data_IF_598599524056
#
_entry.id   IF_598599524056
#
_cell.length_a   1.000
_cell.length_b   1.000
_cell.length_c   1.000
_cell.angle_alpha   90.00
_cell.angle_beta   90.00
_cell.angle_gamma   90.00
#
_symmetry.space_group_name_H-M   'P 1'
#
loop_
_entity.id
_entity.type
_entity.pdbx_description
1 polymer ?
#
# COMPACT_ATOMS: atom_id res chain seq x y z
N UNK A 1 4.22 -6.80 -7.09
CA UNK A 1 5.25 -5.82 -7.40
C UNK A 1 4.67 -4.47 -6.87
N UNK A 2 4.75 -4.24 -5.77
CA UNK A 2 4.34 -2.87 -5.12
C UNK A 2 4.69 -1.58 -5.40
N UNK A 3 3.74 -0.78 -5.85
CA UNK A 3 4.70 0.65 -6.20
C UNK A 3 4.81 1.19 -4.41
N UNK A 4 6.18 1.51 -4.16
CA UNK A 4 6.09 2.55 -2.92
C UNK A 4 5.46 3.41 -3.01
N UNK A 5 3.91 3.45 -2.09
CA UNK A 5 3.11 4.68 -1.65
C UNK A 5 3.68 4.79 -0.70
N UNK A 6 3.44 6.58 -0.39
CA UNK A 6 3.91 7.14 1.20
C UNK A 6 2.46 6.89 1.76
N UNK A 7 2.89 6.09 3.18
CA UNK A 7 1.93 5.80 4.03
C UNK A 7 2.03 6.89 4.89
N UNK A 8 0.55 7.63 4.07
CA UNK A 8 0.04 9.29 4.53
C UNK A 8 -1.19 9.04 5.46
N UNK A 9 -1.18 8.15 6.00
CA UNK A 9 -2.36 7.94 6.93
C UNK A 9 -3.76 7.63 6.74
N UNK A 10 -3.82 7.54 4.96
CA UNK A 10 -5.42 7.20 4.75
C UNK A 10 -5.53 5.46 4.58
N UNK A 11 -5.29 4.68 5.20
CA UNK A 11 -5.46 3.40 5.65
C UNK A 11 -4.79 3.42 7.27
N UNK A 12 -5.22 1.78 7.26
CA UNK A 12 -5.72 1.49 8.55
C UNK A 12 -4.24 1.09 9.11
N UNK A 13 -2.89 1.18 8.44
CA UNK A 13 -1.61 1.54 9.08
C UNK A 13 -1.35 2.36 10.30
N UNK A 14 -2.69 3.31 9.89
CA UNK A 14 -1.99 4.85 10.80
C UNK A 14 -2.02 4.90 12.15
N UNK A 15 -2.74 4.03 12.81
CA UNK A 15 -3.19 3.75 14.52
C UNK A 15 -1.80 3.36 14.51
N UNK A 16 -1.27 1.67 14.17
CA UNK A 16 -0.16 1.17 14.34
C UNK A 16 1.08 1.93 14.11
N UNK A 17 1.21 2.84 13.61
CA UNK A 17 2.31 3.39 13.07
C UNK A 17 2.53 4.54 14.59
N UNK A 18 1.52 5.39 14.71
CA UNK A 18 1.50 6.20 15.91
C UNK A 18 1.54 5.49 17.25
N UNK A 19 1.12 4.10 17.48
CA UNK A 19 1.90 3.32 18.58
C UNK A 19 2.92 2.96 18.28
N UNK A 20 4.34 2.73 17.65
CA UNK A 20 5.03 2.64 17.31
C UNK A 20 5.42 1.22 16.63
N UNK A 21 4.20 0.75 16.44
CA UNK A 21 4.24 -0.20 15.62
C UNK A 21 4.46 -0.18 14.08
N UNK A 22 5.79 -1.00 13.57
CA UNK A 22 6.41 -0.65 12.39
C UNK A 22 4.88 -1.64 11.16
N UNK A 23 4.81 -0.56 10.79
CA UNK A 23 3.83 -1.36 9.37
C UNK A 23 4.22 -0.72 7.37
N UNK A 24 3.52 -1.89 6.90
CA UNK A 24 3.81 -2.10 5.64
C UNK A 24 2.60 -2.71 4.41
N UNK A 25 2.71 -2.31 3.50
CA UNK A 25 1.63 -2.87 2.51
C UNK A 25 1.96 -2.58 1.24
N UNK A 26 0.13 -3.03 0.83
CA UNK A 26 0.85 -3.05 -1.29
C UNK A 26 -0.41 -2.63 -1.06
N UNK A 27 -0.35 -1.56 -2.27
CA UNK A 27 -1.57 -1.02 -2.96
C UNK A 27 -1.23 -0.84 -4.93
N UNK A 28 -2.62 -1.00 -5.23
CA UNK A 28 -2.52 -1.11 -6.94
C UNK A 28 -2.86 0.04 -7.75
N UNK A 29 -3.34 1.27 -6.45
CA UNK A 29 -3.63 2.54 -6.89
C UNK A 29 -5.11 2.93 -6.67
N UNK A 30 -5.52 4.02 -6.75
CA UNK A 30 -6.98 4.37 -6.53
C UNK A 30 -6.95 5.75 -7.75
N UNK A 31 -7.79 6.51 -7.40
CA UNK A 31 -8.19 7.79 -8.16
C UNK A 31 -6.55 8.63 -8.84
N UNK A 32 -5.49 8.54 -8.61
CA UNK A 32 -4.80 8.91 -9.25
C UNK A 32 -4.38 8.55 -11.08
N UNK A 33 -3.99 9.01 -11.47
CA UNK A 33 -3.74 8.45 -13.46
C UNK A 33 -2.45 7.83 -13.39
N UNK A 34 -2.31 6.85 -14.06
CA UNK A 34 -1.51 5.89 -14.59
C UNK A 34 -0.44 6.66 -15.43
N UNK A 35 0.93 6.76 -14.89
CA UNK A 35 1.61 7.75 -15.91
C UNK A 35 2.55 6.95 -16.85
N UNK A 36 3.32 7.59 -17.75
CA UNK A 36 4.42 6.75 -18.55
C UNK A 36 5.42 5.79 -18.00
N UNK A 37 6.04 5.98 -17.32
CA UNK A 37 7.13 5.57 -15.92
C UNK A 37 6.24 4.23 -15.71
N UNK A 38 4.95 4.30 -14.80
CA UNK A 38 4.34 3.53 -13.99
C UNK A 38 3.96 2.43 -15.38
N UNK A 39 3.51 2.85 -16.38
CA UNK A 39 3.14 2.14 -17.47
C UNK A 39 4.53 0.74 -17.89
N UNK A 40 5.70 1.59 -18.40
CA UNK A 40 6.88 0.65 -18.72
C UNK A 40 7.47 -0.24 -17.56
N UNK A 41 7.40 0.40 -16.48
CA UNK A 41 7.83 -0.66 -14.87
C UNK A 41 6.78 -1.59 -14.97
N UNK A 42 5.57 -1.56 -15.22
CA UNK A 42 4.83 -2.89 -14.93
C UNK A 42 5.14 -3.61 -16.05
N UNK A 43 4.77 -3.39 -17.52
CA UNK A 43 5.32 -3.81 -18.84
C UNK A 43 7.03 -4.77 -18.68
N UNK A 44 8.05 -4.14 -18.17
CA UNK A 44 9.18 -4.85 -17.83
C UNK A 44 8.93 -6.03 -16.72
N UNK A 45 7.95 -5.72 -16.00
CA UNK A 45 8.02 -6.60 -14.42
C UNK A 45 6.81 -7.54 -14.61
N UNK A 46 6.00 -7.49 -15.41
CA UNK A 46 4.90 -8.40 -15.38
C UNK A 46 4.70 -9.04 -16.74
N UNK A 47 5.59 -8.28 -18.16
CA UNK A 47 5.59 -8.52 -19.27
C UNK A 47 4.51 -7.59 -19.98
N UNK A 48 4.85 -7.76 -21.34
CA UNK A 48 4.74 -6.99 -22.66
C UNK A 48 3.01 -7.32 -22.70
N UNK A 49 2.70 -6.15 -22.63
CA UNK A 49 1.14 -5.74 -22.51
C UNK A 49 0.37 -5.72 -20.97
N UNK A 50 1.11 -6.12 -19.84
CA UNK A 50 0.42 -5.78 -18.53
C UNK A 50 0.95 -4.15 -17.99
N UNK A 51 1.53 -3.40 -19.05
CA UNK A 51 1.31 -2.05 -17.99
C UNK A 51 0.13 -1.36 -18.09
N UNK A 52 -0.98 -1.40 -18.58
CA UNK A 52 -2.12 -0.93 -19.23
C UNK A 52 -1.88 0.29 -19.40
N UNK A 53 -2.59 1.31 -19.58
CA UNK A 53 -3.10 2.53 -20.35
C UNK A 53 -2.41 3.87 -19.74
N UNK A 54 -1.47 4.43 -20.55
CA UNK A 54 -0.80 5.72 -19.72
C UNK A 54 -2.33 7.03 -19.55
N UNK A 55 -2.49 7.80 -18.99
CA UNK A 55 -3.46 8.72 -19.10
C UNK A 55 -4.70 7.97 -18.16
N UNK A 56 -4.98 6.31 -17.74
CA UNK A 56 -5.99 6.02 -17.25
C UNK A 56 -5.74 5.80 -15.78
N UNK A 57 -7.00 6.34 -15.37
CA UNK A 57 -7.12 6.27 -13.57
C UNK A 57 -6.33 5.20 -13.62
N UNK A 58 -5.77 4.17 -12.39
CA UNK A 58 -5.79 3.23 -12.24
C UNK A 58 -6.93 2.09 -11.30
N UNK A 59 -8.12 3.02 -10.62
CA UNK A 59 -9.04 2.47 -10.47
C UNK A 59 -10.37 3.38 -10.82
N UNK A 60 -10.64 3.52 -12.16
CA UNK A 60 -12.07 4.58 -12.30
C UNK A 60 -12.99 4.64 -11.36
N UNK A 61 -13.09 3.02 -11.02
CA UNK A 61 -14.16 2.84 -9.93
C UNK A 61 -14.07 3.48 -8.51
N UNK A 62 -13.14 3.61 -8.26
CA UNK A 62 -13.37 4.14 -6.72
C UNK A 62 -13.97 4.70 -6.22
N UNK A 63 -14.22 4.27 -4.95
CA UNK A 63 -15.49 4.85 -4.47
C UNK A 63 -16.50 5.20 -5.14
N UNK A 64 -17.25 4.78 -6.13
CA UNK A 64 -18.15 4.04 -7.15
C UNK A 64 -19.31 3.11 -7.05
N UNK A 65 -20.27 3.39 -7.37
CA UNK A 65 -21.39 1.92 -7.76
C UNK A 65 -20.59 0.81 -8.33
N UNK A 66 -19.78 1.30 -9.02
CA UNK A 66 -19.24 -0.16 -10.08
C UNK A 66 -18.17 -0.46 -9.73
N UNK A 67 -17.47 0.01 -8.42
CA UNK A 67 -16.52 -1.09 -7.60
C UNK A 67 -17.06 -2.47 -7.20
N UNK A 68 -17.34 -3.45 -7.95
CA UNK A 68 -17.49 -4.53 -7.66
C UNK A 68 -16.66 -6.13 -8.36
N UNK A 69 -16.67 -7.12 -8.48
CA UNK A 69 -16.32 -8.26 -8.63
C UNK A 69 -15.60 -8.17 -10.24
N UNK A 70 -16.57 -6.93 -10.74
CA UNK A 70 -16.33 -7.31 -12.24
C UNK A 70 -14.98 -6.18 -12.62
N UNK A 71 -14.55 -5.18 -12.23
CA UNK A 71 -13.84 -4.70 -11.93
C UNK A 71 -12.19 -4.63 -11.27
N UNK A 72 -12.53 -5.87 -11.20
CA UNK A 72 -10.43 -6.55 -10.45
C UNK A 72 -9.77 -7.08 -11.95
N UNK A 73 -8.60 -6.29 -12.09
CA UNK A 73 -7.35 -6.80 -12.24
C UNK A 73 -6.97 -7.99 -11.98
N UNK A 74 -7.61 -9.55 -12.64
CA UNK A 74 -7.12 -10.92 -12.28
C UNK A 74 -5.77 -11.04 -11.08
N UNK A 75 -5.10 -10.69 -12.41
CA UNK A 75 -3.58 -10.51 -12.82
C UNK A 75 -2.90 -9.95 -11.17
N UNK A 76 -3.51 -8.44 -11.46
CA UNK A 76 -3.11 -7.93 -10.10
C UNK A 76 -3.28 -8.67 -9.34
N UNK A 77 -4.51 -8.50 -9.10
CA UNK A 77 -5.07 -9.37 -7.39
C UNK A 77 -4.17 -10.41 -7.34
N UNK A 78 -4.03 -11.80 -8.38
CA UNK A 78 -2.91 -12.76 -7.98
C UNK A 78 -1.56 -12.03 -7.17
N UNK A 79 -0.71 -11.02 -8.22
CA UNK A 79 0.41 -10.70 -7.52
C UNK A 79 0.50 -9.89 -6.48
N UNK A 80 -0.48 -9.29 -6.01
CA UNK A 80 -0.63 -8.77 -4.60
C UNK A 80 -0.73 -9.96 -3.12
N UNK A 81 -1.88 -10.52 -4.11
CA UNK A 81 -1.79 -11.85 -2.69
C UNK A 81 -0.58 -12.86 -2.52
N UNK A 82 0.07 -12.77 -3.81
CA UNK A 82 1.46 -13.61 -3.98
C UNK A 82 2.20 -13.05 -2.94
N UNK A 83 2.49 -11.63 -2.92
CA UNK A 83 3.38 -10.73 -2.24
C UNK A 83 2.99 -10.48 -0.93
N UNK A 84 2.07 -10.81 -0.92
CA UNK A 84 1.43 -10.23 0.81
C UNK A 84 1.51 -12.10 1.27
N UNK A 85 1.40 -13.15 1.07
CA UNK A 85 1.73 -14.29 1.12
C UNK A 85 3.35 -14.51 1.64
N UNK A 86 4.04 -14.15 0.67
CA UNK A 86 5.45 -14.19 0.47
C UNK A 86 5.93 -13.05 2.14
N UNK A 87 5.68 -12.37 2.13
CA UNK A 87 5.85 -11.42 3.31
C UNK A 87 5.68 -11.66 4.75
N UNK A 88 3.91 -12.33 4.94
CA UNK A 88 3.78 -13.06 5.72
C UNK A 88 4.83 -14.39 6.11
N UNK A 89 5.04 -15.28 5.34
CA UNK A 89 5.94 -16.06 5.65
C UNK A 89 7.53 -15.63 5.99
N UNK A 90 7.84 -15.03 5.15
CA UNK A 90 9.22 -14.57 5.47
C UNK A 90 8.99 -13.23 6.47
N UNK A 91 8.59 -12.40 7.06
CA UNK A 91 8.40 -12.06 8.27
C UNK A 91 8.11 -13.23 9.53
N UNK A 92 7.25 -14.64 9.62
CA UNK A 92 6.74 -15.42 10.19
C UNK A 92 8.14 -16.35 10.57
N UNK A 93 9.09 -16.57 9.34
CA UNK A 93 10.85 -17.23 9.75
C UNK A 93 11.68 -16.34 10.01
N UNK A 94 11.70 -15.43 10.96
CA UNK A 94 12.39 -14.39 11.47
C UNK A 94 12.76 -14.97 12.81
N UNK A 95 13.98 -15.59 12.94
CA UNK A 95 14.52 -16.00 13.77
C UNK A 95 14.17 -15.01 15.57
N UNK A 96 15.00 -13.85 15.22
CA UNK A 96 14.91 -12.49 16.01
C UNK A 96 13.79 -11.58 15.48
N UNK A 97 12.55 -11.39 14.98
CA UNK A 97 11.65 -10.72 14.04
C UNK A 97 11.79 -9.49 14.52
N UNK A 98 12.02 -9.48 16.18
CA UNK A 98 12.03 -7.63 17.04
C UNK A 98 13.36 -7.17 16.36
N UNK A 99 14.52 -7.61 16.87
CA UNK A 99 15.74 -7.22 16.40
C UNK A 99 15.44 -6.90 14.70
N UNK A 100 15.17 -7.67 13.81
CA UNK A 100 14.80 -7.28 12.32
C UNK A 100 13.90 -6.19 12.30
N UNK A 101 12.79 -5.95 13.36
CA UNK A 101 12.13 -4.76 13.03
C UNK A 101 12.46 -3.19 13.54
N UNK A 102 13.27 -3.85 14.23
CA UNK A 102 13.71 -2.77 15.56
C UNK A 102 15.45 -2.78 16.07
N UNK A 103 16.12 -2.70 14.39
CA UNK A 103 17.29 -2.68 14.84
C UNK A 103 18.14 -1.75 15.92
N UNK A 104 17.84 -0.60 16.17
CA UNK A 104 17.78 0.50 17.13
C UNK A 104 16.89 0.91 18.14
N UNK A 105 16.29 -0.49 18.44
CA UNK A 105 14.85 -0.24 19.30
C UNK A 105 13.67 0.42 18.73
N UNK A 106 12.53 -0.09 19.51
CA UNK A 106 11.05 0.59 18.70
C UNK A 106 11.18 1.64 19.38
N UNK A 107 10.53 2.88 18.48
CA UNK A 107 10.05 4.38 18.75
C UNK A 107 9.31 4.25 19.87
N UNK A 108 9.84 5.16 20.35
CA UNK A 108 8.31 5.58 21.04
C UNK A 108 6.88 6.22 20.57
N UNK A 109 5.47 5.47 21.13
CA UNK A 109 4.40 6.15 20.66
C UNK A 109 4.86 7.73 20.49
N UNK A 110 3.89 8.13 19.31
CA UNK A 110 3.74 9.66 18.36
C UNK A 110 2.90 9.76 18.79
N UNK A 111 2.17 11.10 18.87
CA UNK A 111 0.94 11.89 18.85
C UNK A 111 0.66 11.47 17.11
N UNK A 112 -0.63 11.25 16.77
CA UNK A 112 -1.04 11.10 15.50
C UNK A 112 -0.25 12.31 14.81
N UNK A 113 -0.86 13.73 15.10
CA UNK A 113 -0.75 14.37 14.36
C UNK A 113 1.25 14.38 14.23
N UNK A 114 1.69 14.23 14.90
CA UNK A 114 3.20 14.26 14.30
C UNK A 114 4.04 12.82 13.67
N UNK A 115 2.81 12.27 13.40
CA UNK A 115 3.37 10.93 12.22
C UNK A 115 3.03 11.35 10.97
N UNK A 116 1.63 12.05 11.09
CA UNK A 116 1.04 12.62 10.15
C UNK A 116 0.42 13.67 9.81
N UNK A 117 1.90 15.08 9.93
CA UNK A 117 1.22 16.31 10.22
C UNK A 117 0.52 16.86 9.10
N UNK A 118 0.42 16.66 7.73
CA UNK A 118 -0.56 16.98 6.93
C UNK A 118 -1.76 16.14 6.17
N UNK A 119 -1.82 15.24 7.22
CA UNK A 119 -3.03 13.90 7.03
C UNK A 119 -4.38 14.57 8.12
N UNK A 120 -5.76 14.32 7.33
CA UNK A 120 -7.16 15.12 7.40
C UNK A 120 -7.44 13.47 8.49
N UNK A 121 -6.54 12.59 8.14
CA UNK A 121 -6.99 11.65 9.21
C UNK A 121 -7.63 11.41 10.50
N UNK A 122 -6.81 12.40 11.63
CA UNK A 122 -6.80 12.39 12.58
C UNK A 122 -7.65 14.40 12.73
N UNK A 123 -8.06 14.92 11.97
CA UNK A 123 -8.18 16.11 12.43
C UNK A 123 -10.04 16.06 11.66
N UNK A 124 -10.70 15.30 10.50
CA UNK A 124 -12.12 14.91 10.42
C UNK A 124 -12.58 13.37 11.02
N UNK A 125 -12.48 12.67 12.19
CA UNK A 125 -12.96 11.52 12.65
C UNK A 125 -14.36 11.93 12.83
N UNK A 126 -15.26 11.98 12.36
CA UNK A 126 -16.62 12.37 12.46
C UNK A 126 -17.46 10.79 12.63
N UNK A 127 -17.06 10.33 13.97
CA UNK A 127 -18.24 9.33 14.33
C UNK A 127 -20.20 9.37 14.26
#
# INVERSE_FOLDING_TARGET
MAVFESLNGRSDYGPFLAAGVVAGGLFSGADETKTSEQRTRYEEKLGQGQGGLVGAILDPCYHRACDTTDNINQLGYEKMVQAAAYMLEFLGQKDDLMTWLYPNGRPKPRLPDEYFPNSDYFRNIDI
#
